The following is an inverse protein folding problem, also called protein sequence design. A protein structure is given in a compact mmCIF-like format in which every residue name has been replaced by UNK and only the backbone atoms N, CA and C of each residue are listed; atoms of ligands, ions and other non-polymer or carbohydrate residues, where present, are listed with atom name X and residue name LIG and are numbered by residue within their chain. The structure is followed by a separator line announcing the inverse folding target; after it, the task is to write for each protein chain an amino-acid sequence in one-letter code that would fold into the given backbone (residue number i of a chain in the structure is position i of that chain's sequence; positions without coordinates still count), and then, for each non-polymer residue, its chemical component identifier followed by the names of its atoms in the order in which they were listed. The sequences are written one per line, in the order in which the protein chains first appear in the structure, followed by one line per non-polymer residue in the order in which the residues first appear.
data_IF_170289574843
#
_entry.id   IF_170289574843
#
_cell.length_a   1.000
_cell.length_b   1.000
_cell.length_c   1.000
_cell.angle_alpha   90.00
_cell.angle_beta   90.00
_cell.angle_gamma   90.00
#
_symmetry.space_group_name_H-M   'P 1'
#
loop_
_entity.id
_entity.type
_entity.pdbx_description
1 polymer ?
#
# COMPACT_ATOMS: atom_id res chain seq x y z
N UNK A 1 16.70 15.98 -55.13
CA UNK A 1 17.66 16.19 -53.59
C UNK A 1 16.89 16.82 -53.06
N UNK A 2 16.91 15.77 -51.80
CA UNK A 2 16.40 16.31 -50.09
C UNK A 2 15.17 16.94 -49.64
N UNK A 3 14.29 16.06 -48.96
CA UNK A 3 14.27 16.00 -47.61
C UNK A 3 13.42 17.24 -47.18
N UNK A 4 12.62 17.15 -46.12
CA UNK A 4 12.04 16.54 -45.41
C UNK A 4 10.74 16.31 -44.61
N UNK A 5 10.25 15.15 -44.33
CA UNK A 5 9.02 15.00 -43.61
C UNK A 5 9.07 15.68 -42.17
N UNK A 6 8.20 16.57 -41.54
CA UNK A 6 8.34 16.72 -40.24
C UNK A 6 7.81 15.80 -39.89
N UNK A 7 8.59 15.03 -39.49
CA UNK A 7 8.42 13.72 -37.63
C UNK A 7 7.96 14.43 -36.94
N UNK A 8 7.30 13.58 -35.82
CA UNK A 8 6.43 13.53 -34.98
C UNK A 8 7.18 14.81 -33.74
N UNK A 9 6.57 15.46 -33.05
CA UNK A 9 6.67 15.63 -31.56
C UNK A 9 5.03 16.16 -31.13
N UNK A 10 4.61 14.88 -31.03
CA UNK A 10 3.50 15.28 -29.67
C UNK A 10 4.25 15.03 -28.63
N UNK A 11 4.58 15.97 -27.98
CA UNK A 11 4.72 15.83 -26.53
C UNK A 11 3.33 15.53 -25.42
N UNK A 12 3.80 14.35 -25.51
CA UNK A 12 2.56 13.83 -24.28
C UNK A 12 3.47 13.79 -22.98
N UNK A 13 3.50 14.92 -22.37
CA UNK A 13 4.07 14.15 -20.77
C UNK A 13 2.94 14.02 -20.19
N UNK A 14 2.12 13.20 -20.40
CA UNK A 14 1.07 12.62 -19.20
C UNK A 14 1.78 12.48 -18.19
N UNK A 15 1.00 12.96 -17.46
CA UNK A 15 1.56 12.65 -15.94
C UNK A 15 0.77 11.86 -15.53
N UNK A 16 1.18 10.28 -15.41
CA UNK A 16 0.71 9.38 -14.92
C UNK A 16 -0.06 9.26 -13.33
N UNK A 17 -1.56 8.67 -13.29
CA UNK A 17 -1.72 8.87 -12.14
C UNK A 17 -0.75 7.32 -11.54
N UNK A 18 -0.56 7.54 -10.30
CA UNK A 18 0.04 6.16 -9.50
C UNK A 18 -0.62 6.14 -8.19
N UNK A 19 -1.43 5.39 -8.25
CA UNK A 19 -1.79 4.97 -6.69
C UNK A 19 -0.90 3.59 -6.12
N UNK A 20 -0.85 3.30 -4.73
CA UNK A 20 -0.06 2.57 -4.18
C UNK A 20 -1.06 1.95 -2.83
N UNK A 21 -1.19 0.73 -3.25
CA UNK A 21 -1.53 -0.47 -2.17
C UNK A 21 -0.17 -1.08 -1.53
N UNK A 22 0.26 -0.30 -0.50
CA UNK A 22 1.10 -0.97 0.68
C UNK A 22 0.65 -1.84 2.05
N UNK A 23 1.55 -3.36 1.91
CA UNK A 23 1.22 -4.10 2.99
C UNK A 23 2.14 -3.43 4.22
N UNK A 24 3.32 -2.51 3.94
CA UNK A 24 3.86 -1.75 4.93
C UNK A 24 2.99 -0.59 5.83
N UNK A 25 3.41 -0.64 6.82
CA UNK A 25 2.65 0.10 7.79
C UNK A 25 3.72 1.35 8.34
N UNK A 26 5.31 1.48 7.82
CA UNK A 26 5.88 2.66 8.29
C UNK A 26 6.07 4.35 7.56
N UNK A 27 5.18 4.15 6.43
CA UNK A 27 4.69 5.72 6.25
C UNK A 27 5.64 6.29 5.54
N UNK A 28 6.40 5.79 4.68
CA UNK A 28 7.58 5.91 3.75
C UNK A 28 7.17 6.28 2.48
N UNK A 29 6.02 5.94 2.15
CA UNK A 29 5.86 6.59 0.47
C UNK A 29 4.65 7.98 0.60
N UNK A 30 4.24 8.26 2.15
CA UNK A 30 3.95 9.35 2.32
C UNK A 30 4.52 10.13 2.57
N UNK A 31 5.77 9.92 2.87
CA UNK A 31 7.46 10.45 3.40
C UNK A 31 7.75 10.80 2.07
N UNK A 32 8.75 10.24 0.92
CA UNK A 32 8.50 10.48 -0.35
C UNK A 32 7.83 11.43 -0.89
N UNK A 33 6.80 11.91 -0.35
CA UNK A 33 5.38 12.82 -0.98
C UNK A 33 4.30 12.22 -2.54
N UNK A 34 4.37 10.70 -1.66
CA UNK A 34 3.62 10.29 -2.62
C UNK A 34 1.46 10.52 -1.95
N UNK A 35 0.88 10.90 -2.47
CA UNK A 35 -0.15 11.28 -2.05
C UNK A 35 -1.66 10.01 -2.32
N UNK A 36 -1.77 9.25 -2.57
CA UNK A 36 -2.66 8.27 -2.98
C UNK A 36 -2.07 6.84 -2.53
N UNK A 37 -2.14 6.43 -1.46
CA UNK A 37 -1.21 5.89 -0.79
C UNK A 37 -2.28 5.12 0.16
N UNK A 38 -3.15 3.63 -0.15
CA UNK A 38 -3.93 2.83 0.83
C UNK A 38 -3.11 1.62 1.19
N UNK A 39 -2.83 1.78 2.85
CA UNK A 39 -2.23 1.48 3.72
C UNK A 39 -3.00 -0.11 4.50
N UNK A 40 -2.99 -1.07 3.19
CA UNK A 40 -3.67 -2.46 3.79
C UNK A 40 -3.50 -2.98 4.60
N UNK A 41 -2.81 -2.49 5.59
CA UNK A 41 -2.23 -3.19 7.23
C UNK A 41 -2.67 -2.25 8.04
N UNK A 42 -2.86 -1.11 7.60
CA UNK A 42 -2.97 -0.22 8.69
C UNK A 42 -1.62 1.05 9.07
N UNK A 43 -1.57 1.49 9.50
CA UNK A 43 -0.73 2.82 9.90
C UNK A 43 -0.08 2.48 11.15
N UNK A 44 1.22 2.53 11.58
CA UNK A 44 2.27 2.75 12.60
C UNK A 44 2.07 4.59 13.30
N UNK A 45 0.93 5.50 12.48
CA UNK A 45 0.99 6.74 12.57
C UNK A 45 0.12 7.00 13.92
N UNK A 46 -1.16 5.88 14.22
CA UNK A 46 -2.52 6.32 15.36
C UNK A 46 -2.00 4.98 15.77
N UNK A 47 -2.89 5.28 17.25
CA UNK A 47 -3.55 4.33 18.20
C UNK A 47 -4.75 4.37 18.65
N UNK A 48 -5.71 3.35 18.87
CA UNK A 48 -6.85 3.44 19.39
C UNK A 48 -7.01 2.51 20.31
N UNK A 49 -7.74 3.34 21.36
CA UNK A 49 -8.06 2.29 22.51
C UNK A 49 -9.21 1.41 22.37
N UNK A 50 -8.90 0.24 22.81
CA UNK A 50 -9.91 -0.98 22.59
C UNK A 50 -11.04 -0.81 23.12
N UNK A 51 -11.45 -0.25 24.26
CA UNK A 51 -12.79 0.54 25.03
C UNK A 51 -12.99 1.41 24.72
N UNK A 52 -12.70 2.51 25.02
CA UNK A 52 -13.73 3.95 24.58
C UNK A 52 -13.40 4.49 22.96
N UNK A 53 -12.19 3.58 22.10
CA UNK A 53 -12.50 4.02 20.31
C UNK A 53 -11.51 5.10 20.44
N UNK A 54 -11.76 5.85 21.53
CA UNK A 54 -10.52 7.35 20.98
C UNK A 54 -9.08 7.31 20.46
N UNK A 55 -8.95 7.84 19.84
CA UNK A 55 -7.85 7.99 18.40
C UNK A 55 -6.47 8.94 18.79
N UNK A 56 -5.35 8.51 18.72
CA UNK A 56 -4.39 8.91 19.55
C UNK A 56 -3.30 8.88 18.47
N UNK A 57 -2.36 10.25 17.89
CA UNK A 57 -1.20 9.95 17.41
C UNK A 57 -0.08 9.31 18.07
N UNK A 58 0.86 8.46 17.09
CA UNK A 58 1.80 7.71 18.41
C UNK A 58 2.94 8.92 18.72
N UNK A 59 3.04 9.72 17.87
CA UNK A 59 3.88 11.00 18.27
C UNK A 59 3.99 11.24 19.44
N UNK A 60 2.22 11.28 19.87
CA UNK A 60 1.52 12.13 21.00
C UNK A 60 1.94 11.02 22.35
N UNK A 61 2.36 9.96 22.19
CA UNK A 61 1.79 9.43 23.22
C UNK A 61 3.18 8.05 23.05
N UNK A 62 3.97 8.47 22.23
CA UNK A 62 5.54 7.55 22.74
C UNK A 62 6.53 8.29 23.16
N UNK A 63 7.25 8.04 23.81
CA UNK A 63 8.51 8.28 24.44
C UNK A 63 9.15 7.60 23.85
N UNK A 64 10.58 8.36 23.19
CA UNK A 64 11.12 7.13 22.07
C UNK A 64 11.69 6.08 22.05
N UNK A 65 11.63 5.06 22.79
CA UNK A 65 12.17 3.92 23.23
C UNK A 65 11.01 2.87 23.52
N UNK A 66 11.62 1.70 23.13
CA UNK A 66 10.09 0.10 23.66
C UNK A 66 10.51 -0.10 24.97
N UNK A 67 9.52 0.74 25.71
CA UNK A 67 9.60 0.38 27.62
C UNK A 67 9.49 -0.96 27.79
N UNK A 68 8.69 -1.77 27.08
CA UNK A 68 8.04 -2.80 27.50
C UNK A 68 6.45 -2.91 28.25
N UNK A 69 6.10 -1.52 28.71
CA UNK A 69 5.17 -1.15 28.68
C UNK A 69 3.74 -1.06 28.05
N UNK A 70 2.63 -1.56 28.90
CA UNK A 70 1.49 -1.37 27.80
C UNK A 70 0.97 0.20 27.64
N UNK A 71 0.89 0.69 26.41
CA UNK A 71 0.03 2.06 26.81
C UNK A 71 -1.16 1.99 26.81
N UNK A 72 -1.75 2.66 27.39
CA UNK A 72 -3.35 2.67 28.19
C UNK A 72 -3.75 4.51 27.77
N UNK A 73 -5.01 4.75 27.37
CA UNK A 73 -5.98 5.64 26.83
C UNK A 73 -6.34 5.74 28.58
N UNK A 74 -6.64 6.88 29.02
CA UNK A 74 -7.19 8.02 30.37
C UNK A 74 -8.72 7.25 30.68
N UNK A 75 -8.95 6.13 29.91
CA UNK A 75 -10.05 5.59 29.91
C UNK A 75 -9.64 4.22 30.79
N UNK A 76 -8.71 3.90 31.17
CA UNK A 76 -8.27 2.54 31.21
C UNK A 76 -7.74 1.80 30.84
N UNK A 77 -8.37 1.70 29.37
CA UNK A 77 -8.19 0.60 27.94
C UNK A 77 -6.75 0.30 27.67
N UNK A 78 -6.49 -0.79 26.93
CA UNK A 78 -4.97 -0.52 26.60
C UNK A 78 -5.15 0.05 24.91
N UNK A 79 -4.16 0.90 24.47
CA UNK A 79 -3.89 1.60 23.11
C UNK A 79 -3.29 0.27 22.47
N UNK A 80 -3.89 0.44 21.08
CA UNK A 80 -3.60 -0.75 20.00
C UNK A 80 -2.71 0.37 19.09
N UNK A 81 -1.88 0.18 18.66
CA UNK A 81 -1.33 0.36 17.54
C UNK A 81 -2.78 0.33 16.06
N UNK A 82 -3.00 1.05 15.08
CA UNK A 82 -3.84 1.04 14.40
C UNK A 82 -3.46 0.10 12.95
N UNK A 83 -2.50 -1.20 13.50
CA UNK A 83 -2.10 -1.91 12.43
C UNK A 83 -3.07 -3.06 12.35
N UNK A 84 -2.99 -3.82 11.07
CA UNK A 84 -3.95 -5.33 11.39
C UNK A 84 -2.76 -6.32 12.03
N UNK A 85 -2.96 -7.31 12.96
CA UNK A 85 -2.69 -8.39 13.25
C UNK A 85 -3.12 -9.33 12.66
N UNK A 86 -2.40 -10.17 12.61
CA UNK A 86 -3.01 -12.01 12.08
C UNK A 86 -3.87 -12.45 12.88
N UNK A 87 -4.95 -12.39 11.75
CA UNK A 87 -6.50 -13.06 12.53
C UNK A 87 -7.51 -11.76 12.37
N UNK A 88 -7.14 -10.39 12.41
CA UNK A 88 -7.96 -9.67 12.17
C UNK A 88 -8.29 -8.99 10.93
N UNK A 89 -9.27 -8.60 10.60
CA UNK A 89 -9.62 -7.93 9.38
C UNK A 89 -8.88 -6.98 8.83
N UNK A 90 -8.65 -6.30 7.91
CA UNK A 90 -7.80 -5.47 7.25
C UNK A 90 -8.56 -4.22 6.48
N UNK A 91 -8.54 -3.18 6.98
CA UNK A 91 -9.26 -1.99 6.85
C UNK A 91 -9.77 -2.02 5.40
N UNK A 92 -11.32 -1.92 5.67
CA UNK A 92 -12.55 -2.47 4.89
C UNK A 92 -11.90 -1.07 3.78
N UNK A 93 -11.83 0.36 4.09
CA UNK A 93 -11.37 1.03 2.80
C UNK A 93 -10.32 1.30 2.32
N UNK A 94 -9.16 0.98 3.06
CA UNK A 94 -8.00 1.03 2.01
C UNK A 94 -7.66 -0.72 1.08
N UNK A 95 -8.74 -1.81 1.38
CA UNK A 95 -9.07 -2.39 0.14
C UNK A 95 -9.79 -2.53 -0.36
N UNK A 96 -10.81 -2.12 -0.22
CA UNK A 96 -11.60 -1.30 -1.54
C UNK A 96 -10.99 -0.09 -2.18
N UNK A 97 -10.61 0.85 -1.83
CA UNK A 97 -10.16 1.35 -2.88
C UNK A 97 -8.69 0.92 -3.42
N UNK A 98 -8.13 0.08 -3.07
CA UNK A 98 -6.96 -0.75 -3.47
C UNK A 98 -7.30 -1.43 -4.58
N UNK A 99 -8.50 -2.12 -4.21
CA UNK A 99 -8.88 -3.49 -5.44
C UNK A 99 -9.58 -2.33 -6.38
N UNK A 100 -10.12 -1.23 -6.41
CA UNK A 100 -10.61 -0.39 -7.63
C UNK A 100 -9.66 0.56 -8.05
N UNK A 101 -8.37 0.11 -7.71
CA UNK A 101 -7.16 1.00 -8.59
C UNK A 101 -6.59 0.05 -8.95
N UNK A 102 -6.85 -0.89 -8.40
CA UNK A 102 -6.31 -2.42 -9.46
C UNK A 102 -6.92 -2.42 -10.71
N UNK A 103 -8.60 -2.87 -10.42
CA UNK A 103 -10.15 -2.45 -11.90
C UNK A 103 -9.01 -1.83 -12.68
N UNK A 104 -8.67 -0.62 -12.38
CA UNK A 104 -8.71 0.21 -13.56
C UNK A 104 -7.01 0.82 -13.80
N UNK A 105 -6.37 -0.24 -13.37
CA UNK A 105 -4.75 0.09 -14.04
C UNK A 105 -4.85 -0.85 -15.31
N UNK A 106 -3.92 0.16 -15.84
CA UNK A 106 -3.23 0.00 -17.37
C UNK A 106 -1.90 -0.42 -16.99
N UNK A 107 -1.63 -0.69 -16.12
CA UNK A 107 -0.28 -1.53 -15.72
C UNK A 107 -0.01 -1.60 -14.09
N UNK A 108 0.36 -3.08 -13.32
CA UNK A 108 0.00 -3.19 -12.30
C UNK A 108 2.10 -3.68 -11.85
N UNK A 109 2.60 -2.93 -10.56
CA UNK A 109 3.94 -2.82 -10.55
C UNK A 109 4.06 -3.48 -8.99
N UNK A 110 4.41 -4.62 -8.76
CA UNK A 110 4.76 -5.48 -7.78
C UNK A 110 5.91 -5.24 -6.89
N UNK A 111 6.11 -4.55 -5.70
CA UNK A 111 7.90 -4.17 -5.52
C UNK A 111 7.93 -5.31 -3.98
N UNK A 112 9.02 -6.05 -3.75
CA UNK A 112 9.38 -6.39 -2.54
C UNK A 112 8.40 -7.27 -1.80
N UNK A 113 7.54 -7.86 -2.45
CA UNK A 113 6.52 -8.81 -1.84
C UNK A 113 6.68 -9.70 -2.01
N UNK A 114 6.42 -11.21 -0.64
CA UNK A 114 6.38 -12.69 -1.15
C UNK A 114 4.57 -12.91 -2.13
N UNK A 115 3.68 -12.13 -2.37
CA UNK A 115 2.71 -12.76 -1.97
C UNK A 115 2.41 -13.35 -1.43
N UNK A 116 2.38 -13.63 -0.10
CA UNK A 116 1.75 -14.75 0.49
C UNK A 116 0.70 -14.56 1.48
N UNK A 117 0.46 -13.21 2.27
CA UNK A 117 -0.44 -12.58 2.73
C UNK A 117 -1.77 -12.42 2.36
N UNK A 118 -2.52 -13.29 2.56
CA UNK A 118 -3.83 -12.86 2.46
C UNK A 118 -4.40 -11.96 3.57
N UNK A 119 -5.35 -11.14 3.29
CA UNK A 119 -6.37 -11.12 1.55
C UNK A 119 -5.16 -10.22 0.90
N UNK A 120 -4.02 -9.38 1.36
CA UNK A 120 -3.23 -8.54 0.48
C UNK A 120 -2.53 -9.25 -1.04
N UNK A 121 -1.68 -10.45 -0.41
CA UNK A 121 -1.54 -11.09 -2.10
C UNK A 121 -2.41 -10.95 -3.00
N UNK A 122 -3.94 -11.22 -3.04
CA UNK A 122 -4.96 -11.52 -4.06
C UNK A 122 -5.34 -9.43 -4.77
N UNK A 123 -4.30 -8.71 -4.58
CA UNK A 123 -5.03 -7.42 -5.23
C UNK A 123 -4.44 -7.89 -6.52
N UNK A 124 -3.00 -8.21 -7.00
CA UNK A 124 -2.80 -8.73 -8.71
C UNK A 124 -3.89 -9.06 -9.37
N UNK A 125 -4.59 -10.18 -8.79
CA UNK A 125 -5.44 -10.26 -9.44
C UNK A 125 -6.72 -9.53 -9.76
N UNK A 126 -7.15 -8.63 -9.36
CA UNK A 126 -8.03 -7.53 -9.88
C UNK A 126 -8.17 -6.92 -11.20
N UNK A 127 -6.56 -6.72 -11.28
CA UNK A 127 -6.42 -6.92 -13.00
C UNK A 127 -7.20 -6.80 -13.52
N UNK A 128 -7.21 -6.19 -14.69
CA UNK A 128 -8.00 -5.97 -16.01
C UNK A 128 -6.97 -7.47 -16.65
N UNK A 129 -8.10 -9.09 -17.44
CA UNK A 129 -7.30 -9.37 -18.44
C UNK A 129 -6.30 -8.52 -19.13
N UNK A 130 -5.07 -8.96 -19.63
CA UNK A 130 -4.24 -8.12 -20.70
C UNK A 130 -3.40 -7.06 -20.19
N UNK A 131 -3.94 -7.01 -18.98
CA UNK A 131 -3.02 -5.44 -18.26
C UNK A 131 -1.83 -6.16 -17.93
N UNK A 132 -0.57 -5.82 -17.97
CA UNK A 132 0.74 -6.17 -17.78
C UNK A 132 0.74 -5.99 -16.19
N UNK A 133 1.39 -6.92 -15.60
CA UNK A 133 1.87 -7.31 -14.25
C UNK A 133 3.48 -7.56 -14.17
N UNK A 134 3.99 -6.19 -13.21
CA UNK A 134 5.72 -6.84 -13.85
C UNK A 134 5.88 -6.69 -12.25
N UNK A 135 6.58 -7.64 -11.41
CA UNK A 135 7.33 -8.16 -10.00
C UNK A 135 8.53 -8.20 -10.26
N UNK A 136 8.94 -6.92 -9.06
CA UNK A 136 10.12 -6.84 -8.63
C UNK A 136 10.65 -7.68 -7.35
N UNK A 137 11.06 -8.68 -7.34
CA UNK A 137 10.80 -9.10 -6.10
C UNK A 137 12.42 -10.05 -6.04
N UNK A 138 13.29 -10.41 -4.56
CA UNK A 138 14.61 -10.68 -4.68
C UNK A 138 13.73 -12.91 -4.50
N UNK A 139 12.93 -13.30 -4.02
CA UNK A 139 12.39 -14.25 -4.33
C UNK A 139 10.68 -14.68 -5.10
N UNK A 140 11.03 -15.87 -5.64
CA UNK A 140 9.69 -16.37 -5.89
C UNK A 140 8.53 -16.12 -5.47
N UNK A 141 7.48 -15.54 -6.26
CA UNK A 141 6.16 -15.46 -5.96
C UNK A 141 5.18 -16.35 -6.66
N UNK A 142 3.59 -16.54 -6.17
CA UNK A 142 2.66 -16.72 -6.54
C UNK A 142 2.35 -16.63 -8.15
N UNK A 143 2.63 -15.64 -8.88
CA UNK A 143 2.44 -14.99 -9.92
C UNK A 143 3.17 -14.52 -10.69
N UNK A 144 4.56 -15.06 -10.73
CA UNK A 144 5.73 -15.27 -11.28
C UNK A 144 5.02 -15.82 -13.07
N UNK A 145 4.38 -16.84 -12.96
CA UNK A 145 4.10 -17.05 -14.15
C UNK A 145 2.88 -16.47 -14.88
N UNK A 146 2.22 -15.43 -14.48
CA UNK A 146 1.62 -14.40 -14.80
C UNK A 146 2.09 -13.18 -14.98
N UNK A 147 2.89 -12.94 -14.63
CA UNK A 147 3.58 -12.09 -14.96
C UNK A 147 4.71 -11.67 -16.30
N UNK A 148 3.76 -10.40 -16.66
CA UNK A 148 4.89 -9.92 -18.32
C UNK A 148 6.46 -10.19 -17.39
N UNK A 149 6.89 -9.64 -16.75
CA UNK A 149 7.75 -9.06 -16.21
C UNK A 149 8.36 -9.86 -15.16
N UNK A 150 9.23 -10.47 -14.15
CA UNK A 150 9.27 -10.97 -13.04
C UNK A 150 10.90 -10.97 -12.67
#
# INVERSE_FOLDING_TARGET
MTKTAADGAHSVTRRRIVEIATQNIDGLHQKAGSTRVHEVHGTMHTLTCTKCRCSFKSADVDGTEPTGEVLRCPCGGVLKPDITFFGEMLPEKAMTDAIRAMEKAELVLVLGTSLQVYPAASLPSYRPAGVPLVIVNMTPTPYDSEATLA
#
